data_IF_272905594927
#
_entry.id   IF_272905594927
#
_cell.length_a   1.000
_cell.length_b   1.000
_cell.length_c   1.000
_cell.angle_alpha   90.00
_cell.angle_beta   90.00
_cell.angle_gamma   90.00
#
_symmetry.space_group_name_H-M   'P 1'
#
loop_
_entity.id
_entity.type
_entity.pdbx_description
1 polymer ?
#
# COMPACT_ATOMS: atom_id res chain seq x y z
N UNK A 1 -27.19 7.50 7.36
CA UNK A 1 -26.16 6.75 6.64
C UNK A 1 -26.77 6.17 5.59
N UNK A 2 -26.98 7.06 4.17
CA UNK A 2 -27.91 6.22 2.90
C UNK A 2 -26.39 6.04 1.87
N UNK A 3 -26.75 4.47 2.17
CA UNK A 3 -25.41 3.84 1.60
C UNK A 3 -25.29 3.55 -0.03
N UNK A 4 -26.68 4.32 -0.78
CA UNK A 4 -26.98 4.72 -2.04
C UNK A 4 -25.82 5.98 -2.11
N UNK A 5 -25.82 6.71 -1.53
CA UNK A 5 -25.29 8.09 -1.81
C UNK A 5 -23.74 8.05 -1.41
N UNK A 6 -23.28 7.20 -0.87
CA UNK A 6 -21.54 6.78 -0.83
C UNK A 6 -20.88 6.12 -2.19
N UNK A 7 -22.18 5.12 -2.58
CA UNK A 7 -21.73 4.64 -3.41
C UNK A 7 -21.94 5.48 -5.14
N UNK A 8 -22.76 6.21 -5.18
CA UNK A 8 -23.01 7.28 -5.87
C UNK A 8 -21.69 8.26 -5.93
N UNK A 9 -21.41 8.26 -5.17
CA UNK A 9 -20.18 9.33 -4.93
C UNK A 9 -18.88 8.31 -4.89
N UNK A 10 -18.52 7.21 -4.60
CA UNK A 10 -17.88 6.04 -4.77
C UNK A 10 -17.86 5.91 -6.50
N UNK A 11 -18.71 5.83 -7.48
CA UNK A 11 -18.72 5.90 -8.77
C UNK A 11 -18.43 6.61 -9.43
N UNK A 12 -18.57 8.21 -8.98
CA UNK A 12 -18.14 9.13 -9.81
C UNK A 12 -16.86 9.44 -9.39
N UNK A 13 -16.02 9.59 -8.33
CA UNK A 13 -14.66 9.36 -7.97
C UNK A 13 -13.76 8.65 -8.72
N UNK A 14 -14.14 7.22 -8.77
CA UNK A 14 -13.52 6.35 -9.68
C UNK A 14 -13.30 6.32 -10.85
N UNK A 15 -14.69 7.03 -11.64
CA UNK A 15 -15.07 7.46 -12.96
C UNK A 15 -13.86 8.54 -13.33
N UNK A 16 -14.12 9.33 -12.42
CA UNK A 16 -12.73 10.74 -12.86
C UNK A 16 -11.47 10.14 -12.69
N UNK A 17 -11.35 9.45 -12.30
CA UNK A 17 -9.55 8.82 -11.63
C UNK A 17 -9.36 8.15 -12.80
N UNK A 18 -10.12 7.32 -13.49
CA UNK A 18 -10.35 6.32 -14.84
C UNK A 18 -10.25 7.07 -16.06
N UNK A 19 -10.78 8.71 -16.10
CA UNK A 19 -10.89 9.19 -16.81
C UNK A 19 -9.18 9.90 -16.97
N UNK A 20 -8.61 10.16 -15.77
CA UNK A 20 -7.62 10.64 -15.89
C UNK A 20 -6.47 10.15 -16.41
N UNK A 21 -5.72 10.27 -17.08
CA UNK A 21 -4.79 9.72 -18.31
C UNK A 21 -3.24 8.86 -17.09
N UNK A 22 -3.46 9.71 -15.98
CA UNK A 22 -2.21 9.56 -14.99
C UNK A 22 -2.17 7.87 -14.50
N UNK A 23 -3.59 7.49 -13.98
CA UNK A 23 -4.01 6.22 -13.99
C UNK A 23 -3.70 4.95 -14.47
N UNK A 24 -3.76 5.51 -16.11
CA UNK A 24 -3.17 4.58 -17.46
C UNK A 24 -1.70 4.54 -17.16
N UNK A 25 -0.90 5.73 -16.91
CA UNK A 25 0.56 5.89 -16.58
C UNK A 25 0.72 4.84 -15.78
N UNK A 26 0.11 5.41 -14.77
CA UNK A 26 0.76 4.45 -13.28
C UNK A 26 0.91 2.53 -13.60
N UNK A 27 -0.53 2.29 -14.05
CA UNK A 27 -0.49 0.59 -14.10
C UNK A 27 -0.07 0.58 -15.31
N UNK A 28 0.80 0.91 -16.32
CA UNK A 28 1.54 0.93 -17.33
C UNK A 28 3.22 0.97 -16.82
N UNK A 29 3.66 1.86 -16.03
CA UNK A 29 4.86 1.92 -15.24
C UNK A 29 4.55 0.49 -14.32
N UNK A 30 4.05 0.66 -13.71
CA UNK A 30 3.90 -0.66 -12.70
C UNK A 30 3.98 -2.11 -13.47
N UNK A 31 3.51 -2.20 -14.70
CA UNK A 31 3.46 -3.32 -15.83
C UNK A 31 4.77 -3.52 -16.10
N UNK A 32 5.85 -2.51 -16.29
CA UNK A 32 6.59 -2.65 -17.25
C UNK A 32 7.60 -3.25 -15.85
N UNK A 33 7.52 -2.23 -15.01
CA UNK A 33 8.78 -2.50 -13.85
C UNK A 33 8.64 -4.02 -13.17
N UNK A 34 7.02 -4.51 -13.00
CA UNK A 34 6.95 -5.83 -12.15
C UNK A 34 7.07 -7.00 -13.81
N UNK A 35 7.01 -6.76 -14.91
CA UNK A 35 7.85 -8.00 -15.94
C UNK A 35 9.48 -8.05 -15.67
N UNK A 36 10.03 -6.24 -15.79
CA UNK A 36 11.24 -6.03 -16.14
C UNK A 36 11.87 -6.56 -14.35
N UNK A 37 11.37 -7.17 -13.52
CA UNK A 37 11.65 -7.52 -12.37
C UNK A 37 11.66 -8.80 -11.77
N UNK A 38 10.34 -9.42 -12.75
CA UNK A 38 10.08 -10.53 -12.87
C UNK A 38 11.06 -11.41 -13.49
N UNK A 39 11.59 -10.55 -14.98
CA UNK A 39 12.41 -11.76 -15.51
C UNK A 39 14.01 -11.42 -15.67
N UNK A 40 14.56 -10.09 -15.32
CA UNK A 40 15.31 -9.84 -14.79
C UNK A 40 15.97 -10.06 -13.58
N UNK A 41 15.09 -9.86 -12.68
CA UNK A 41 15.55 -10.59 -11.34
C UNK A 41 16.89 -10.75 -10.72
N UNK A 42 16.96 -12.25 -11.66
CA UNK A 42 17.78 -13.00 -11.26
C UNK A 42 19.02 -12.92 -12.41
N UNK A 43 19.06 -11.89 -12.69
CA UNK A 43 20.34 -11.67 -13.55
C UNK A 43 22.13 -11.82 -13.20
N UNK A 44 22.03 -11.11 -12.04
CA UNK A 44 23.45 -10.86 -11.22
C UNK A 44 23.87 -12.19 -10.99
N UNK A 45 22.56 -13.16 -10.55
CA UNK A 45 23.26 -14.79 -10.46
C UNK A 45 23.25 -15.67 -11.61
N UNK A 46 23.48 -14.82 -13.18
CA UNK A 46 23.84 -15.19 -14.38
C UNK A 46 22.60 -15.87 -14.42
N UNK A 47 21.28 -15.55 -14.15
CA UNK A 47 20.29 -16.49 -14.76
C UNK A 47 19.11 -15.20 -15.57
N UNK A 48 18.07 -15.29 -16.30
CA UNK A 48 17.42 -14.49 -17.29
C UNK A 48 16.51 -15.80 -16.90
N UNK A 49 14.87 -15.17 -16.61
CA UNK A 49 13.75 -15.67 -17.20
C UNK A 49 13.27 -15.83 -15.74
N UNK A 50 11.92 -16.77 -15.50
CA UNK A 50 11.00 -17.01 -14.43
C UNK A 50 11.85 -18.07 -13.61
N UNK A 51 11.83 -17.84 -12.63
CA UNK A 51 12.31 -18.29 -11.53
C UNK A 51 11.05 -19.37 -10.86
N UNK A 52 11.36 -19.39 -9.58
CA UNK A 52 10.45 -19.66 -8.69
C UNK A 52 9.73 -18.66 -8.45
N UNK A 53 8.25 -19.25 -7.71
CA UNK A 53 7.23 -18.01 -7.35
C UNK A 53 7.57 -17.22 -6.06
N UNK A 54 8.18 -17.83 -5.32
CA UNK A 54 8.78 -17.29 -4.35
C UNK A 54 9.91 -16.36 -4.51
N UNK A 55 10.73 -16.93 -5.36
CA UNK A 55 11.60 -16.30 -5.78
C UNK A 55 10.94 -14.21 -6.83
N UNK A 56 10.15 -14.60 -7.34
CA UNK A 56 9.50 -13.70 -8.09
C UNK A 56 8.62 -12.70 -7.03
N UNK A 57 7.98 -13.54 -5.95
CA UNK A 57 7.21 -12.38 -4.63
C UNK A 57 8.25 -12.10 -4.46
N UNK A 58 9.14 -12.43 -3.87
CA UNK A 58 10.40 -11.79 -2.82
C UNK A 58 11.23 -10.03 -4.31
N UNK A 59 11.65 -10.68 -5.24
CA UNK A 59 11.85 -9.57 -6.21
C UNK A 59 10.62 -8.47 -6.12
N UNK A 60 9.72 -8.89 -6.27
CA UNK A 60 8.58 -7.95 -5.88
C UNK A 60 8.36 -7.00 -5.01
N UNK A 61 8.89 -8.03 -3.96
CA UNK A 61 8.17 -6.87 -2.77
C UNK A 61 9.25 -5.45 -2.44
N UNK A 62 10.15 -5.15 -3.02
CA UNK A 62 10.86 -4.40 -3.04
C UNK A 62 9.99 -2.91 -3.91
N UNK A 63 9.61 -3.91 -5.25
CA UNK A 63 9.04 -3.06 -5.92
C UNK A 63 8.14 -2.37 -5.55
N UNK A 64 6.93 -2.57 -5.23
CA UNK A 64 5.49 -2.58 -3.97
C UNK A 64 6.05 -1.60 -3.07
N UNK A 65 6.83 -2.19 -1.94
CA UNK A 65 7.13 -0.87 -1.26
C UNK A 65 7.43 0.15 -1.42
N UNK A 66 8.19 0.69 -2.66
CA UNK A 66 8.67 1.81 -2.91
C UNK A 66 7.47 2.65 -3.80
N UNK A 67 6.93 2.04 -4.81
CA UNK A 67 6.16 1.98 -5.55
C UNK A 67 4.35 2.07 -4.97
N UNK A 68 4.06 1.23 -4.29
CA UNK A 68 2.49 1.41 -4.32
C UNK A 68 2.11 2.73 -3.51
N UNK A 69 2.95 2.57 -1.63
CA UNK A 69 2.44 3.62 -0.99
C UNK A 69 2.58 4.96 -1.52
N UNK A 70 3.79 5.36 -2.54
CA UNK A 70 3.89 6.30 -3.39
C UNK A 70 2.80 6.61 -4.25
N UNK A 71 1.79 5.84 -4.99
CA UNK A 71 0.81 6.16 -5.66
C UNK A 71 -0.14 6.53 -4.76
N UNK A 72 -0.65 6.05 -3.90
CA UNK A 72 -1.58 5.66 -2.75
C UNK A 72 -1.48 7.10 -2.31
N UNK A 73 -0.07 7.64 -1.77
CA UNK A 73 -0.35 8.83 -1.21
C UNK A 73 -0.76 10.01 -2.09
N UNK A 74 -0.02 10.04 -3.53
CA UNK A 74 -0.35 11.00 -4.24
C UNK A 74 -1.67 10.76 -4.77
N UNK A 75 -2.20 9.79 -4.83
CA UNK A 75 -3.79 9.13 -5.53
C UNK A 75 -4.78 10.06 -4.22
N UNK A 76 -4.40 10.14 -3.43
CA UNK A 76 -4.92 10.51 -2.08
C UNK A 76 -5.16 11.49 -1.74
N UNK A 77 -3.84 12.66 -1.38
CA UNK A 77 -3.49 14.07 -0.68
C UNK A 77 -4.83 14.95 -1.17
N UNK A 78 -4.67 14.97 -2.81
CA UNK A 78 -6.20 16.20 -3.00
C UNK A 78 -7.29 15.70 -2.76
N UNK A 79 -8.00 14.22 -2.08
CA UNK A 79 -9.04 14.14 -2.00
C UNK A 79 -9.95 15.01 -1.31
N UNK A 80 -9.90 15.90 0.09
CA UNK A 80 -10.84 16.49 0.26
C UNK A 80 -9.76 18.11 0.04
N UNK A 81 -8.66 18.21 0.43
CA UNK A 81 -8.34 19.56 0.46
C UNK A 81 -8.17 20.47 -1.07
N UNK A 82 -8.41 19.40 -2.18
CA UNK A 82 -8.47 19.85 -3.68
C UNK A 82 -9.89 20.48 -3.54
N UNK A 83 -11.04 20.11 -3.27
CA UNK A 83 -12.39 20.78 -2.74
C UNK A 83 -12.54 21.79 -2.08
N UNK A 84 -11.81 22.41 -0.96
CA UNK A 84 -12.02 23.05 -0.16
C UNK A 84 -10.83 23.83 -0.61
N UNK A 85 -9.89 23.78 -1.20
CA UNK A 85 -9.51 24.83 -2.50
C UNK A 85 -10.05 25.33 -3.42
N UNK A 86 -10.93 24.97 -4.17
CA UNK A 86 -11.63 25.26 -5.40
C UNK A 86 -13.06 25.68 -5.06
N UNK A 87 -13.22 25.70 -3.28
CA UNK A 87 -14.61 26.45 -2.99
C UNK A 87 -15.80 25.17 -3.35
N UNK A 88 -15.85 24.18 -4.04
CA UNK A 88 -16.37 23.38 -4.18
C UNK A 88 -16.91 22.27 -2.93
N UNK A 89 -16.01 22.19 -2.14
CA UNK A 89 -16.68 21.59 -0.65
C UNK A 89 -17.50 21.93 0.11
N UNK A 90 -18.23 23.16 0.18
CA UNK A 90 -19.31 23.75 0.60
C UNK A 90 -20.62 23.50 -0.24
N UNK A 91 -20.22 23.64 -1.16
CA UNK A 91 -21.38 23.26 -2.54
C UNK A 91 -21.66 21.82 -2.29
N UNK A 92 -20.87 20.73 -2.28
CA UNK A 92 -20.72 19.65 -1.54
C UNK A 92 -21.79 19.23 -0.42
N UNK A 93 -21.14 19.80 0.63
CA UNK A 93 -21.89 20.02 2.17
C UNK A 93 -23.30 20.70 2.07
N UNK A 94 -23.84 21.45 1.09
CA UNK A 94 -25.43 22.07 0.97
C UNK A 94 -26.46 20.95 -0.01
N UNK A 95 -25.65 19.71 -0.59
CA UNK A 95 -26.11 18.70 -0.68
C UNK A 95 -26.78 17.63 0.56
N UNK A 96 -27.74 16.80 0.46
CA UNK A 96 -28.28 16.17 2.01
C UNK A 96 -27.24 15.20 2.13
N UNK A 97 -26.17 15.39 2.32
CA UNK A 97 -24.91 14.82 2.31
C UNK A 97 -24.08 14.68 3.69
N UNK A 98 -23.73 13.92 4.12
CA UNK A 98 -23.24 13.83 6.01
C UNK A 98 -21.44 14.03 5.42
N UNK A 99 -20.87 14.42 6.71
CA UNK A 99 -19.26 15.02 5.88
C UNK A 99 -18.80 13.47 6.06
N UNK A 100 -18.61 12.29 6.49
CA UNK A 100 -18.87 11.17 6.74
C UNK A 100 -19.29 10.20 5.03
N UNK A 101 -20.26 10.80 4.62
CA UNK A 101 -20.68 9.75 3.51
C UNK A 101 -19.61 10.79 2.26
N UNK A 102 -19.71 11.55 2.40
CA UNK A 102 -18.50 12.47 1.72
C UNK A 102 -17.13 11.95 1.77
N UNK A 103 -16.60 11.74 3.08
CA UNK A 103 -15.67 11.18 3.35
C UNK A 103 -14.82 9.63 2.56
N UNK A 104 -16.24 8.89 2.76
CA UNK A 104 -16.23 7.56 2.64
C UNK A 104 -16.74 6.98 1.30
N UNK A 105 -17.41 7.64 0.52
CA UNK A 105 -17.58 7.69 -0.90
C UNK A 105 -16.16 8.35 -1.75
N UNK A 106 -15.53 9.20 -0.87
CA UNK A 106 -14.04 9.59 -1.71
C UNK A 106 -13.27 8.66 -1.66
N UNK A 107 -13.24 7.68 -0.64
CA UNK A 107 -12.22 6.82 -0.09
C UNK A 107 -12.24 5.56 -0.97
N UNK A 108 -13.42 5.77 -1.34
CA UNK A 108 -13.64 4.05 -2.19
C UNK A 108 -13.93 4.35 -3.09
N UNK A 109 -14.36 5.25 -3.76
CA UNK A 109 -13.69 5.98 -5.15
C UNK A 109 -12.46 5.86 -5.78
N UNK A 110 -11.43 6.20 -4.70
CA UNK A 110 -10.01 5.84 -4.66
C UNK A 110 -9.52 4.93 -4.53
N UNK A 111 -10.28 4.03 -3.47
CA UNK A 111 -9.96 2.43 -3.41
C UNK A 111 -9.83 1.72 -4.43
N UNK A 112 -11.10 1.63 -5.12
CA UNK A 112 -11.33 1.12 -6.41
C UNK A 112 -10.11 1.10 -7.58
N UNK A 113 -10.20 2.61 -7.76
CA UNK A 113 -9.12 2.96 -8.94
C UNK A 113 -7.86 2.74 -8.36
N UNK A 114 -7.28 2.39 -7.09
CA UNK A 114 -5.81 1.89 -6.74
C UNK A 114 -5.83 0.31 -7.23
N UNK A 115 -6.91 -0.18 -6.45
CA UNK A 115 -7.23 -1.77 -6.28
C UNK A 115 -7.61 -2.11 -7.90
N UNK A 116 -8.02 -1.50 -8.90
CA UNK A 116 -8.08 -2.02 -10.23
C UNK A 116 -6.58 -2.00 -10.87
N UNK A 117 -6.09 -0.32 -10.96
CA UNK A 117 -4.71 -0.19 -11.23
C UNK A 117 -3.47 -1.54 -10.67
N UNK A 118 -3.97 -1.65 -9.58
CA UNK A 118 -3.07 -2.42 -9.10
C UNK A 118 -3.34 -3.94 -9.85
N UNK A 119 -4.48 -4.22 -9.97
CA UNK A 119 -4.81 -5.80 -10.53
C UNK A 119 -4.47 -5.56 -11.48
N UNK A 120 -4.19 -4.67 -12.64
CA UNK A 120 -3.91 -4.33 -13.87
C UNK A 120 -2.50 -4.69 -14.16
N UNK A 121 -1.75 -3.89 -13.46
CA UNK A 121 -0.16 -3.98 -13.30
C UNK A 121 0.54 -5.15 -13.26
N UNK A 122 -0.19 -6.38 -11.99
CA UNK A 122 -0.12 -7.54 -11.99
C UNK A 122 -0.31 -8.40 -13.08
N UNK A 123 -1.33 -8.24 -13.77
CA UNK A 123 -2.11 -9.20 -14.68
C UNK A 123 -1.36 -9.94 -15.16
N UNK A 124 -0.42 -9.03 -16.00
CA UNK A 124 0.31 -9.92 -17.12
C UNK A 124 1.25 -10.86 -16.23
N UNK A 125 1.98 -10.31 -15.30
CA UNK A 125 3.11 -10.97 -14.49
C UNK A 125 2.19 -12.53 -14.08
N UNK A 126 0.58 -12.49 -13.34
CA UNK A 126 0.11 -13.69 -13.36
C UNK A 126 -0.21 -14.35 -14.59
N UNK A 127 -0.71 -14.09 -15.72
CA UNK A 127 -0.43 -15.02 -16.83
C UNK A 127 0.56 -16.05 -16.79
N UNK A 128 2.04 -15.08 -17.27
CA UNK A 128 3.32 -15.85 -17.28
C UNK A 128 3.29 -16.35 -15.76
N UNK A 129 3.04 -16.23 -14.98
CA UNK A 129 3.30 -17.57 -13.80
C UNK A 129 2.17 -19.09 -14.05
N UNK A 130 1.10 -18.67 -14.48
CA UNK A 130 -0.25 -19.25 -14.42
C UNK A 130 0.47 -20.08 -15.38
N UNK A 131 1.04 -19.90 -16.86
CA UNK A 131 1.95 -20.98 -17.96
C UNK A 131 2.63 -21.39 -17.39
N UNK A 132 3.74 -21.04 -16.76
CA UNK A 132 5.06 -21.68 -16.06
C UNK A 132 4.27 -22.91 -15.47
N UNK A 133 4.01 -22.47 -14.01
CA UNK A 133 4.07 -23.16 -12.75
C UNK A 133 2.25 -24.03 -12.63
N UNK A 134 0.91 -23.46 -13.37
CA UNK A 134 -0.10 -23.96 -13.10
C UNK A 134 -0.67 -23.40 -11.85
N UNK A 135 -1.91 -23.85 -11.55
CA UNK A 135 -2.80 -23.37 -10.53
C UNK A 135 -2.03 -23.15 -9.12
N UNK A 136 -1.37 -23.71 -8.83
CA UNK A 136 -0.87 -23.68 -6.90
C UNK A 136 0.11 -22.48 -6.91
N UNK A 137 0.84 -22.30 -8.23
CA UNK A 137 1.59 -21.31 -8.23
C UNK A 137 1.10 -19.77 -8.16
N UNK A 138 -0.18 -19.94 -8.91
CA UNK A 138 -0.95 -18.52 -8.98
C UNK A 138 -1.75 -18.64 -7.42
N UNK A 139 -1.93 -19.53 -6.63
CA UNK A 139 -2.68 -19.09 -5.69
C UNK A 139 -1.93 -17.92 -4.01
N UNK A 140 -0.51 -18.73 -4.38
CA UNK A 140 0.72 -17.64 -3.52
C UNK A 140 0.60 -16.28 -3.85
N UNK A 141 0.75 -16.18 -5.62
CA UNK A 141 0.71 -14.82 -6.16
C UNK A 141 -0.05 -13.78 -5.71
N UNK A 142 -1.34 -15.08 -5.52
CA UNK A 142 -2.98 -14.22 -5.40
C UNK A 142 -3.01 -13.44 -4.10
N UNK A 143 -2.02 -14.39 -3.04
CA UNK A 143 -2.11 -13.47 -1.45
C UNK A 143 -0.85 -12.40 -1.68
N UNK A 144 -0.15 -12.43 -2.78
CA UNK A 144 0.82 -11.26 -2.83
C UNK A 144 -0.03 -10.20 -3.36
N UNK A 145 -0.37 -10.43 -4.37
CA UNK A 145 -1.58 -9.64 -4.93
C UNK A 145 -2.63 -8.60 -4.02
N UNK A 146 -3.15 -9.24 -3.08
CA UNK A 146 -4.27 -9.04 -1.77
C UNK A 146 -3.52 -8.10 -0.93
N UNK A 147 -2.18 -8.81 -0.13
CA UNK A 147 -1.09 -7.83 0.98
C UNK A 147 -0.73 -6.49 -0.25
N UNK A 148 -0.34 -6.46 -1.49
CA UNK A 148 -0.25 -5.56 -2.56
C UNK A 148 -1.11 -4.32 -1.95
N UNK A 149 -2.25 -4.80 -2.58
CA UNK A 149 -3.63 -3.95 -2.28
C UNK A 149 -4.17 -3.59 -1.27
N UNK A 150 -4.16 -4.65 0.53
CA UNK A 150 -4.00 -3.71 1.51
C UNK A 150 -2.64 -2.48 1.79
N UNK A 151 -1.92 -2.99 1.46
CA UNK A 151 -0.83 -2.29 1.83
C UNK A 151 -1.42 -0.80 1.07
N UNK A 152 -1.55 -0.78 -0.04
CA UNK A 152 -1.99 0.47 -0.78
C UNK A 152 -3.38 1.04 -0.48
N UNK A 153 -4.40 0.33 0.27
CA UNK A 153 -5.50 0.93 0.30
C UNK A 153 -5.14 1.46 2.08
N UNK A 154 -4.09 1.06 2.77
CA UNK A 154 -3.46 1.94 4.37
C UNK A 154 -2.62 2.93 4.50
N UNK A 155 -2.01 2.68 2.95
CA UNK A 155 -1.06 4.78 2.40
C UNK A 155 -2.45 5.50 1.98
N UNK A 156 -3.35 5.06 1.48
CA UNK A 156 -4.38 5.76 0.63
C UNK A 156 -5.26 6.51 2.54
N UNK A 157 -5.41 5.59 3.40
CA UNK A 157 -6.62 6.61 4.09
C UNK A 157 -5.27 6.95 4.95
N UNK A 158 -4.17 6.90 5.26
CA UNK A 158 -3.08 8.15 5.89
C UNK A 158 -3.20 9.03 4.42
N UNK A 159 -3.06 9.57 3.19
CA UNK A 159 -3.15 10.29 2.14
C UNK A 159 -4.30 11.30 2.67
N UNK A 160 -5.43 9.87 2.60
CA UNK A 160 -6.94 11.12 3.49
C UNK A 160 -6.81 11.86 4.19
N UNK A 161 -6.29 11.42 5.70
CA UNK A 161 -6.31 11.97 6.52
C UNK A 161 -5.42 12.99 6.22
N UNK A 162 -4.21 13.23 5.68
CA UNK A 162 -2.90 14.45 5.23
C UNK A 162 -4.24 15.43 4.20
N UNK A 163 -5.01 14.68 3.63
CA UNK A 163 -5.79 15.96 3.21
C UNK A 163 -6.86 16.53 4.08
N UNK A 164 -7.53 15.71 4.78
CA UNK A 164 -8.35 16.30 5.84
C UNK A 164 -7.80 17.13 6.48
N UNK A 165 -6.31 17.26 7.18
CA UNK A 165 -5.69 17.87 8.01
C UNK A 165 -4.86 19.40 7.61
N UNK A 166 -5.11 18.94 6.02
CA UNK A 166 -4.29 19.86 5.34
C UNK A 166 -5.03 21.15 4.78
N UNK A 167 -4.48 22.26 5.21
CA UNK A 167 -5.47 23.31 4.44
C UNK A 167 -5.25 24.30 3.14
N UNK A 168 -3.78 23.30 2.47
CA UNK A 168 -3.90 23.85 0.85
C UNK A 168 -3.31 22.73 0.18
N UNK A 169 -3.28 22.55 -0.75
CA UNK A 169 -2.61 21.42 -1.69
C UNK A 169 -1.34 21.27 -1.24
N UNK A 170 -0.42 22.42 -1.97
CA UNK A 170 0.65 22.26 -1.34
C UNK A 170 1.14 21.45 -0.06
N UNK A 171 0.72 21.95 0.93
CA UNK A 171 0.56 21.47 2.09
C UNK A 171 0.79 19.87 2.22
N UNK A 172 -0.66 19.42 1.56
CA UNK A 172 -1.00 17.61 1.78
C UNK A 172 0.17 17.18 0.41
N UNK A 173 0.23 17.81 -0.33
CA UNK A 173 1.43 16.96 -1.42
C UNK A 173 2.63 16.86 -0.60
N UNK A 174 3.45 17.78 0.42
CA UNK A 174 4.39 17.53 1.15
C UNK A 174 4.59 17.18 2.15
N UNK A 175 3.15 16.89 3.03
CA UNK A 175 3.10 15.90 3.63
C UNK A 175 2.84 14.43 3.50
N UNK A 176 2.32 14.39 1.86
CA UNK A 176 2.30 12.54 1.74
C UNK A 176 3.50 12.34 0.74
N UNK A 177 4.45 13.16 0.72
CA UNK A 177 5.72 13.40 0.22
C UNK A 177 6.85 12.43 1.11
N UNK A 178 6.77 13.45 2.47
CA UNK A 178 7.19 13.21 3.69
C UNK A 178 7.35 12.03 4.42
N UNK A 179 5.23 11.65 4.47
CA UNK A 179 5.10 10.25 4.61
C UNK A 179 6.25 9.09 3.66
N UNK A 180 5.40 9.13 2.48
CA UNK A 180 6.29 7.73 1.98
C UNK A 180 7.82 7.97 2.13
N UNK A 181 8.48 8.84 2.31
CA UNK A 181 9.56 9.14 3.04
C UNK A 181 10.43 8.61 4.21
N UNK A 182 9.14 8.91 5.09
CA UNK A 182 9.77 8.50 5.96
C UNK A 182 9.25 6.97 6.79
N UNK A 183 8.50 6.34 6.18
CA UNK A 183 7.83 5.21 6.30
C UNK A 183 8.42 3.86 4.92
N UNK A 184 9.50 4.55 4.28
CA UNK A 184 10.15 3.76 3.06
C UNK A 184 11.92 3.59 3.07
N UNK A 185 11.95 4.85 4.04
CA UNK A 185 13.66 4.80 3.92
C UNK A 185 13.37 5.18 5.28
N UNK A 186 13.50 6.23 6.38
CA UNK A 186 13.71 6.79 7.40
C UNK A 186 13.41 6.05 8.86
N UNK A 187 12.43 5.36 8.73
CA UNK A 187 12.27 4.09 9.47
C UNK A 187 12.54 3.22 9.55
N UNK A 188 13.42 2.05 8.56
CA UNK A 188 14.27 1.45 8.62
C UNK A 188 15.47 1.71 9.15
N UNK A 189 15.91 2.70 8.12
CA UNK A 189 17.19 3.60 9.20
C UNK A 189 17.33 3.84 10.44
N UNK A 190 15.71 4.38 10.97
CA UNK A 190 16.32 4.65 12.27
C UNK A 190 16.13 3.60 13.30
N UNK A 191 15.35 2.07 13.02
CA UNK A 191 15.38 0.86 13.96
C UNK A 191 16.86 0.41 13.93
N UNK A 192 17.87 0.43 12.32
CA UNK A 192 18.70 -0.31 12.07
C UNK A 192 19.86 0.79 13.20
N UNK A 193 19.85 2.20 13.18
CA UNK A 193 20.54 2.77 13.88
C UNK A 193 20.60 2.44 15.62
N UNK A 194 19.08 2.37 15.82
CA UNK A 194 18.91 2.00 17.36
C UNK A 194 19.55 0.73 17.82
N UNK A 195 19.50 -0.68 16.48
CA UNK A 195 19.84 -1.84 16.85
C UNK A 195 21.41 -1.54 16.93
N UNK A 196 22.01 -0.71 16.05
CA UNK A 196 23.60 -0.59 16.20
C UNK A 196 24.42 -0.26 17.86
N UNK A 197 23.29 0.93 17.87
CA UNK A 197 23.64 2.23 19.10
C UNK A 197 23.06 1.10 20.83
N UNK A 198 22.65 0.11 20.25
CA UNK A 198 22.20 -0.48 21.97
C UNK A 198 23.19 -1.78 21.93
N UNK A 199 24.17 -2.06 20.64
CA UNK A 199 24.70 -3.16 20.49
C UNK A 199 23.95 -4.73 20.24
N UNK A 200 22.77 -4.99 19.97
CA UNK A 200 22.13 -5.86 19.98
C UNK A 200 21.48 -6.08 21.62
N UNK A 201 21.90 -5.92 22.15
CA UNK A 201 21.21 -5.70 23.90
C UNK A 201 20.18 -5.55 23.63
N UNK A 202 19.16 -4.78 23.05
CA UNK A 202 17.39 -4.47 23.10
C UNK A 202 16.98 -5.23 21.61
N UNK A 203 17.93 -6.09 20.76
CA UNK A 203 17.54 -6.66 19.55
C UNK A 203 16.92 -7.96 20.28
N UNK A 204 16.10 -8.27 20.37
CA UNK A 204 15.13 -9.59 20.47
C UNK A 204 13.64 -9.54 20.06
N UNK A 205 12.65 -10.09 20.89
CA UNK A 205 11.10 -9.85 20.34
C UNK A 205 10.30 -8.43 19.73
N UNK A 206 11.37 -7.73 21.14
CA UNK A 206 10.84 -6.76 21.17
C UNK A 206 10.93 -5.68 19.80
N UNK A 207 11.95 -5.86 19.61
CA UNK A 207 12.46 -5.06 17.98
C UNK A 207 11.19 -5.07 17.06
N UNK A 208 11.02 -6.67 16.62
CA UNK A 208 10.22 -7.01 15.57
C UNK A 208 8.68 -6.60 16.19
N UNK A 209 8.52 -5.81 17.32
CA UNK A 209 7.25 -5.32 17.85
C UNK A 209 6.96 -4.19 16.82
N UNK A 210 8.18 -3.38 16.71
CA UNK A 210 8.44 -1.94 16.35
C UNK A 210 8.38 -2.22 14.51
N UNK A 211 8.35 -3.28 14.33
CA UNK A 211 7.59 -3.11 12.19
C UNK A 211 6.02 -2.95 12.28
N UNK A 212 5.71 -3.84 13.22
CA UNK A 212 4.38 -2.90 12.93
C UNK A 212 3.89 -1.69 12.89
N UNK A 213 4.62 -0.75 13.60
CA UNK A 213 4.33 0.57 13.45
C UNK A 213 4.87 1.25 12.12
N UNK A 214 5.24 0.48 11.10
CA UNK A 214 5.10 0.49 9.42
C UNK A 214 4.34 -0.21 8.94
N UNK A 215 3.33 0.04 7.68
CA UNK A 215 2.77 -0.93 7.02
C UNK A 215 3.45 -0.82 6.09
N UNK A 216 4.60 -0.60 5.42
CA UNK A 216 5.63 -1.27 4.77
C UNK A 216 5.96 -2.88 4.79
N UNK A 217 6.72 -2.70 6.87
CA UNK A 217 7.54 -3.67 6.76
C UNK A 217 6.18 -4.75 7.48
N UNK A 218 4.85 -4.17 7.77
CA UNK A 218 3.99 -5.33 7.97
C UNK A 218 4.09 -6.31 6.78
N UNK A 219 3.80 -5.54 5.21
CA UNK A 219 3.87 -5.94 4.08
C UNK A 219 4.87 -6.70 3.56
N UNK A 220 5.92 -6.56 4.32
CA UNK A 220 7.22 -7.76 4.15
C UNK A 220 7.18 -8.41 4.82
N UNK A 221 6.47 -8.43 6.05
CA UNK A 221 6.57 -9.62 6.78
C UNK A 221 5.54 -10.89 6.30
N UNK A 222 4.71 -9.94 5.96
CA UNK A 222 3.61 -11.02 5.44
C UNK A 222 3.99 -11.59 4.26
N UNK A 223 4.69 -10.97 3.14
CA UNK A 223 5.06 -12.04 2.23
C UNK A 223 6.76 -12.44 1.68
N UNK A 224 7.61 -11.95 2.78
CA UNK A 224 9.19 -12.36 2.77
C UNK A 224 9.30 -13.67 4.07
N UNK A 225 8.36 -13.39 5.26
CA UNK A 225 8.62 -14.65 6.29
C UNK A 225 7.49 -15.22 6.25
N UNK A 226 6.54 -15.53 5.08
CA UNK A 226 5.49 -16.25 5.31
C UNK A 226 6.07 -17.55 4.14
N UNK A 227 7.11 -17.00 3.53
CA UNK A 227 7.51 -18.32 2.24
C UNK A 227 8.99 -18.43 3.31
N UNK A 228 8.52 -20.16 3.76
CA UNK A 228 9.28 -20.72 4.70
C UNK A 228 10.80 -20.88 3.49
N UNK A 229 11.16 -20.75 2.40
CA UNK A 229 12.03 -21.35 1.19
C UNK A 229 12.68 -19.94 1.01
N UNK A 230 12.39 -18.58 1.06
CA UNK A 230 12.59 -17.49 1.31
C UNK A 230 13.38 -16.77 2.95
N UNK A 231 13.02 -17.47 3.81
CA UNK A 231 13.10 -17.22 5.53
C UNK A 231 14.50 -17.75 5.91
N UNK A 232 14.79 -18.75 5.13
CA UNK A 232 16.06 -19.91 5.40
C UNK A 232 17.08 -18.71 4.24
N UNK A 233 16.51 -18.74 2.96
CA UNK A 233 17.94 -17.99 2.05
C UNK A 233 17.77 -16.71 2.11
N UNK A 234 17.34 -16.33 3.25
CA UNK A 234 17.39 -14.59 3.73
C UNK A 234 18.23 -14.80 5.37
N UNK A 235 18.19 -15.59 6.09
CA UNK A 235 19.03 -15.88 7.63
C UNK A 235 18.18 -15.13 8.13
N UNK A 236 16.84 -14.78 8.15
CA UNK A 236 16.10 -13.73 8.81
C UNK A 236 14.88 -14.30 9.93
N UNK A 237 14.88 -15.77 9.73
CA UNK A 237 14.29 -16.55 10.53
C UNK A 237 14.58 -16.41 12.13
N UNK A 238 16.04 -15.98 12.24
CA UNK A 238 16.13 -15.74 13.66
C UNK A 238 15.70 -13.98 14.16
N UNK A 239 14.96 -13.32 13.26
CA UNK A 239 14.90 -12.10 13.95
C UNK A 239 13.46 -11.71 14.30
N UNK A 240 12.31 -12.20 13.13
CA UNK A 240 11.09 -12.29 13.36
C UNK A 240 10.36 -13.46 14.02
N UNK A 241 10.01 -13.22 15.39
CA UNK A 241 9.34 -14.22 16.08
C UNK A 241 8.56 -14.77 15.68
N UNK A 242 7.89 -16.06 15.71
CA UNK A 242 7.06 -17.12 15.28
C UNK A 242 5.44 -16.43 15.58
N UNK A 243 5.51 -15.58 16.04
CA UNK A 243 4.16 -15.12 16.59
C UNK A 243 3.52 -13.99 15.82
N UNK A 244 4.61 -13.22 15.27
CA UNK A 244 4.61 -12.07 14.00
C UNK A 244 4.38 -13.24 12.93
N UNK A 245 5.08 -13.94 12.41
CA UNK A 245 4.88 -14.51 10.91
C UNK A 245 3.29 -15.04 10.63
N UNK A 246 2.13 -15.22 11.43
CA UNK A 246 1.24 -15.55 11.41
C UNK A 246 0.07 -14.59 10.11
N UNK A 247 -0.33 -15.19 9.14
CA UNK A 247 -0.53 -14.03 8.07
C UNK A 247 -1.82 -13.55 8.81
N UNK A 248 -3.05 -14.50 9.35
CA UNK A 248 -3.87 -13.77 9.48
C UNK A 248 -3.71 -12.14 10.44
N UNK A 249 -2.49 -12.39 11.23
CA UNK A 249 -2.35 -11.19 12.54
C UNK A 249 -1.87 -10.34 11.57
N UNK A 250 -1.02 -10.44 10.74
CA UNK A 250 -0.21 -9.22 9.74
C UNK A 250 -1.90 -8.59 9.03
N UNK A 251 -2.45 -9.39 8.94
CA UNK A 251 -3.63 -9.17 7.97
C UNK A 251 -5.05 -7.72 8.60
N UNK A 252 -5.15 -7.90 10.19
CA UNK A 252 -5.29 -7.50 10.98
C UNK A 252 -4.74 -6.03 11.07
N UNK A 253 -3.60 -5.98 11.27
CA UNK A 253 -2.42 -5.34 11.65
C UNK A 253 -2.68 -3.71 10.45
N UNK A 254 -2.73 -4.84 9.18
CA UNK A 254 -2.99 -4.04 7.57
C UNK A 254 -4.17 -3.28 8.16
N UNK A 255 -5.25 -3.88 8.24
CA UNK A 255 -6.52 -3.37 8.37
C UNK A 255 -6.20 -2.31 9.73
N UNK A 256 -6.02 -2.32 10.17
CA UNK A 256 -5.93 -1.50 11.58
C UNK A 256 -5.24 0.03 10.97
N UNK A 257 -4.22 -0.35 10.40
CA UNK A 257 -3.46 0.61 9.52
C UNK A 257 -4.40 1.59 8.04
N UNK A 258 -5.70 0.52 7.77
CA UNK A 258 -6.42 1.03 7.15
C UNK A 258 -7.82 2.03 7.67
N UNK A 259 -8.18 1.52 9.00
CA UNK A 259 -9.12 1.82 9.73
C UNK A 259 -8.65 3.29 11.22
N UNK A 260 -7.80 3.27 11.42
CA UNK A 260 -7.21 4.05 12.23
C UNK A 260 -7.12 5.59 11.35
N UNK A 261 -6.34 5.19 10.37
CA UNK A 261 -6.34 7.00 9.83
C UNK A 261 -7.60 7.49 9.76
N UNK A 262 -8.32 6.63 8.93
CA UNK A 262 -9.70 6.91 8.32
C UNK A 262 -10.83 7.33 9.53
N UNK A 263 -10.49 6.71 10.58
CA UNK A 263 -11.25 7.60 11.85
C UNK A 263 -10.67 8.46 12.50
N UNK A 264 -9.43 8.88 12.86
CA UNK A 264 -8.50 10.11 12.70
C UNK A 264 -9.49 11.36 11.52
N UNK A 265 -9.20 10.48 10.38
CA UNK A 265 -9.79 11.82 9.41
C UNK A 265 -11.39 12.06 9.55
N UNK A 266 -11.88 11.06 9.71
CA UNK A 266 -13.94 11.23 10.49
C UNK A 266 -13.38 12.40 11.22
N UNK A 267 -13.05 11.97 12.70
CA UNK A 267 -12.94 12.87 13.81
C UNK A 267 -12.44 14.47 13.44
N UNK A 268 -11.49 14.48 12.69
CA UNK A 268 -10.64 16.10 12.21
C UNK A 268 -11.73 16.40 11.44
N UNK A 269 -12.47 16.37 10.63
CA UNK A 269 -13.36 16.75 9.83
C UNK A 269 -14.80 17.12 10.04
N UNK A 270 -15.27 16.73 11.24
CA UNK A 270 -16.46 17.15 11.73
C UNK A 270 -16.09 18.47 12.44
N UNK A 271 -14.63 18.89 13.19
CA UNK A 271 -14.33 19.87 13.28
C UNK A 271 -13.76 21.08 12.16
#
# INVERSE_FOLDING_TARGET
MELSQILTLAAKEFRDRMRNRWVLAVALVFTVFSLVITYFGGAQQGTVGLRSIEFTIASLVSLVIYLIPLIALLLGFDAVVGERERGSLDLLLALPLTRLELLLGKYLGLAAALTLSTLVGFALVAVLLYRQFSWPGLFHYGGFIISSVLLGLAFLSLAVLMSVIARERTRASGLAIALWFFFVLVFDLLLLGGLVATGGSYGGEAFAYLLLLNPADVFRILNVFSLEDVRTLYGLASIVPPALAKPWLMGLVMLAWIVIPLTLARWRFRT
#
